data_IF_231013977675
#
_entry.id   IF_231013977675
#
_cell.length_a   1.000
_cell.length_b   1.000
_cell.length_c   1.000
_cell.angle_alpha   90.00
_cell.angle_beta   90.00
_cell.angle_gamma   90.00
#
_symmetry.space_group_name_H-M   'P 1'
#
loop_
_entity.id
_entity.type
_entity.pdbx_description
1 polymer ?
#
# COMPACT_ATOMS: atom_id res chain seq x y z
N UNK A 1 17.43 -11.35 5.62
CA UNK A 1 18.95 -10.84 5.37
C UNK A 1 18.54 -10.02 4.62
N UNK A 2 18.53 -9.61 3.56
CA UNK A 2 18.66 -8.47 2.43
C UNK A 2 18.07 -7.05 3.19
N UNK A 3 16.47 -7.09 3.83
CA UNK A 3 16.42 -6.12 4.65
C UNK A 3 17.24 -5.11 5.74
N UNK A 4 17.68 -6.44 6.76
CA UNK A 4 18.65 -6.72 7.33
C UNK A 4 20.30 -5.92 7.08
N UNK A 5 20.47 -5.46 5.85
CA UNK A 5 21.68 -5.07 4.93
C UNK A 5 21.00 -3.96 4.50
N UNK A 6 20.41 -3.25 4.58
CA UNK A 6 19.82 -2.27 3.74
C UNK A 6 19.86 -2.63 2.13
N UNK A 7 19.12 -3.72 1.86
CA UNK A 7 19.11 -3.69 0.56
C UNK A 7 17.61 -4.38 0.15
N UNK A 8 16.95 -5.17 -0.86
CA UNK A 8 15.70 -6.00 -1.38
C UNK A 8 16.56 -7.08 -1.96
N UNK A 9 14.94 -7.88 -2.06
CA UNK A 9 14.92 -9.12 -2.84
C UNK A 9 13.74 -8.96 -3.77
N UNK A 10 14.22 -9.80 -4.63
CA UNK A 10 13.55 -9.60 -5.86
C UNK A 10 13.55 -10.93 -6.20
N UNK A 11 12.34 -11.89 -6.80
CA UNK A 11 12.14 -13.08 -7.32
C UNK A 11 12.73 -12.93 -8.88
N UNK A 12 13.17 -13.84 -9.13
CA UNK A 12 13.44 -14.24 -10.04
C UNK A 12 12.24 -15.13 -10.83
N UNK A 13 11.44 -14.99 -11.88
CA UNK A 13 10.56 -16.44 -12.48
C UNK A 13 11.88 -16.88 -13.45
N UNK A 14 11.35 -18.27 -13.57
CA UNK A 14 12.00 -19.39 -14.53
C UNK A 14 11.26 -19.11 -15.81
N UNK A 15 11.20 -18.36 -16.36
CA UNK A 15 10.72 -18.20 -17.79
C UNK A 15 11.41 -17.79 -18.73
N UNK A 16 10.91 -17.65 -20.00
CA UNK A 16 11.58 -16.94 -21.58
C UNK A 16 12.01 -15.80 -21.15
N UNK A 17 11.49 -15.10 -20.46
CA UNK A 17 11.85 -13.44 -20.01
C UNK A 17 12.94 -13.67 -18.85
N UNK A 18 13.47 -14.42 -17.85
CA UNK A 18 14.35 -14.58 -17.07
C UNK A 18 15.59 -13.76 -16.84
N UNK A 19 16.11 -13.64 -18.43
CA UNK A 19 17.31 -12.72 -18.36
C UNK A 19 17.26 -11.71 -18.51
N UNK A 20 15.90 -10.85 -19.26
CA UNK A 20 15.13 -9.79 -19.02
C UNK A 20 15.10 -9.20 -17.70
N UNK A 21 14.41 -10.02 -17.11
CA UNK A 21 14.10 -9.74 -15.43
C UNK A 21 15.62 -9.10 -14.74
N UNK A 22 16.88 -10.36 -14.92
CA UNK A 22 17.99 -10.04 -14.39
C UNK A 22 18.53 -8.56 -14.70
N UNK A 23 18.81 -8.44 -15.87
CA UNK A 23 19.22 -7.37 -17.12
C UNK A 23 18.53 -6.34 -16.79
N UNK A 24 17.24 -6.00 -16.56
CA UNK A 24 16.40 -5.55 -15.87
C UNK A 24 16.29 -4.56 -14.30
N UNK A 25 16.88 -6.13 -12.85
CA UNK A 25 17.64 -5.88 -11.92
C UNK A 25 18.84 -5.33 -12.04
N UNK A 26 19.59 -5.41 -12.69
CA UNK A 26 21.14 -4.78 -12.70
C UNK A 26 20.99 -3.58 -13.06
N UNK A 27 20.50 -3.16 -13.92
CA UNK A 27 19.97 -1.66 -14.33
C UNK A 27 19.57 -0.26 -13.45
N UNK A 28 19.03 -1.02 -13.05
CA UNK A 28 18.30 -0.27 -11.33
C UNK A 28 18.90 -0.13 -10.75
N UNK A 29 20.08 -0.85 -10.11
CA UNK A 29 21.15 -0.87 -9.23
C UNK A 29 22.76 -0.58 -9.73
N UNK A 30 22.89 -0.44 -11.10
CA UNK A 30 24.33 -0.39 -11.61
C UNK A 30 24.51 1.38 -11.34
N UNK A 31 23.86 1.70 -11.58
CA UNK A 31 24.68 3.36 -11.26
C UNK A 31 23.96 4.06 -9.96
N UNK A 32 24.71 3.66 -9.01
CA UNK A 32 24.56 4.44 -7.36
C UNK A 32 25.13 6.07 -8.21
N UNK A 33 24.44 6.91 -7.49
CA UNK A 33 24.65 8.38 -7.83
C UNK A 33 24.51 9.22 -6.05
N UNK A 34 24.36 8.33 -5.47
CA UNK A 34 24.89 9.15 -3.69
C UNK A 34 24.61 7.56 -2.73
N UNK A 35 25.11 8.00 -1.55
CA UNK A 35 24.93 6.62 -0.52
C UNK A 35 24.96 7.47 0.29
N UNK A 36 24.27 7.27 1.77
CA UNK A 36 24.17 7.45 3.21
C UNK A 36 23.01 8.53 3.24
N UNK A 37 22.16 8.79 2.08
CA UNK A 37 21.26 9.82 1.59
C UNK A 37 20.22 10.09 2.90
N UNK A 38 20.61 11.12 3.53
CA UNK A 38 19.73 11.72 4.94
C UNK A 38 18.62 12.90 4.40
N UNK A 39 17.57 13.09 4.89
CA UNK A 39 16.26 13.67 4.77
C UNK A 39 16.25 14.67 6.26
N UNK A 40 16.39 15.95 6.06
CA UNK A 40 16.24 16.29 7.73
C UNK A 40 15.58 17.40 7.32
N UNK A 41 14.56 17.84 8.39
CA UNK A 41 13.39 18.53 7.84
C UNK A 41 13.25 19.43 8.88
N UNK A 42 13.66 21.41 8.76
CA UNK A 42 13.24 22.34 10.02
C UNK A 42 11.82 22.82 9.72
N UNK A 43 11.07 22.60 10.92
CA UNK A 43 9.65 23.47 10.80
C UNK A 43 8.98 22.57 11.73
N UNK A 44 7.73 22.54 11.35
CA UNK A 44 6.70 22.16 12.37
C UNK A 44 6.03 20.77 11.46
N UNK A 45 7.04 19.95 11.90
CA UNK A 45 6.92 18.45 10.83
C UNK A 45 6.77 17.78 12.70
N UNK A 46 5.08 17.24 12.52
CA UNK A 46 5.18 15.69 13.82
C UNK A 46 6.47 14.85 13.06
N UNK A 47 7.60 14.32 13.69
CA UNK A 47 8.45 13.46 13.59
C UNK A 47 8.32 12.34 14.34
N UNK A 48 7.00 11.67 14.97
CA UNK A 48 6.70 10.68 15.04
C UNK A 48 5.45 10.08 13.57
N UNK A 49 5.84 10.77 12.67
CA UNK A 49 4.78 10.40 11.24
C UNK A 49 5.60 10.26 10.01
N UNK A 50 6.67 10.31 10.39
CA UNK A 50 8.12 10.51 9.17
C UNK A 50 8.07 9.34 8.22
N UNK A 51 7.97 9.17 7.37
CA UNK A 51 8.64 7.42 6.61
C UNK A 51 10.19 7.74 6.95
N UNK A 52 10.54 6.53 6.75
CA UNK A 52 12.03 6.67 6.65
C UNK A 52 12.52 7.66 5.90
N UNK A 53 13.66 8.44 6.38
CA UNK A 53 14.08 9.08 5.94
C UNK A 53 15.72 9.29 5.50
N UNK A 54 16.55 7.87 5.82
CA UNK A 54 17.63 7.66 5.96
C UNK A 54 17.48 6.45 4.64
N UNK A 55 18.39 6.89 3.70
CA UNK A 55 18.31 5.50 3.02
C UNK A 55 20.42 5.11 2.47
N UNK A 56 20.60 4.00 2.14
CA UNK A 56 21.72 3.90 1.99
C UNK A 56 22.57 3.93 0.84
N UNK A 57 21.52 3.94 -0.42
CA UNK A 57 21.83 4.38 -1.85
C UNK A 57 20.98 5.14 -2.60
N UNK A 58 21.33 5.78 -3.27
CA UNK A 58 20.03 6.36 -4.70
C UNK A 58 20.93 6.17 -5.75
N UNK A 59 20.21 5.26 -6.57
CA UNK A 59 20.65 4.98 -7.94
C UNK A 59 19.77 6.05 -8.93
N UNK A 60 20.45 5.82 -10.15
CA UNK A 60 20.67 6.86 -11.52
C UNK A 60 18.81 6.23 -11.61
N UNK A 61 17.85 6.74 -12.02
CA UNK A 61 16.74 6.37 -12.72
C UNK A 61 15.55 6.29 -11.79
N UNK A 62 15.92 5.85 -10.23
CA UNK A 62 15.41 5.59 -8.78
C UNK A 62 14.92 6.54 -8.41
N UNK A 63 13.59 6.99 -7.47
CA UNK A 63 12.89 7.45 -6.86
C UNK A 63 13.20 7.59 -5.27
N UNK A 64 13.40 8.62 -4.40
CA UNK A 64 13.52 8.37 -3.02
C UNK A 64 11.82 9.10 -2.26
N UNK A 65 11.41 8.99 -1.72
CA UNK A 65 9.97 9.20 -1.31
C UNK A 65 9.84 9.19 0.08
N UNK A 66 9.80 10.35 1.02
CA UNK A 66 9.55 10.64 2.30
C UNK A 66 8.13 11.34 2.18
N UNK A 67 7.44 10.82 3.52
CA UNK A 67 6.18 11.75 4.06
C UNK A 67 6.07 11.63 5.22
N UNK A 68 5.36 12.39 5.53
CA UNK A 68 4.91 12.55 6.81
C UNK A 68 3.64 13.83 7.21
N UNK A 69 3.29 13.78 8.26
CA UNK A 69 2.18 14.89 8.81
C UNK A 69 2.92 16.25 9.15
N UNK A 70 2.43 17.33 9.00
CA UNK A 70 2.83 18.53 9.51
C UNK A 70 1.89 19.15 10.85
N UNK A 71 2.17 19.65 11.87
CA UNK A 71 1.41 19.81 13.30
C UNK A 71 0.38 20.76 13.14
N UNK A 72 0.25 21.71 12.37
CA UNK A 72 -0.34 22.87 12.07
C UNK A 72 -0.43 23.24 10.50
N UNK A 73 -1.57 23.61 10.43
CA UNK A 73 -1.63 23.91 8.66
C UNK A 73 -1.54 25.58 8.64
N UNK A 74 -0.80 25.44 7.22
CA UNK A 74 -0.22 27.02 6.91
C UNK A 74 1.38 27.28 7.24
N UNK A 75 2.01 25.95 8.16
CA UNK A 75 3.01 26.30 8.72
C UNK A 75 4.22 25.69 7.42
N UNK A 76 5.39 26.34 7.36
CA UNK A 76 6.56 26.74 6.30
C UNK A 76 7.50 25.14 6.75
N UNK A 77 7.40 24.64 6.17
CA UNK A 77 9.03 23.37 6.24
C UNK A 77 10.03 23.59 4.97
N UNK A 78 11.51 23.54 5.72
CA UNK A 78 12.78 23.29 4.85
C UNK A 78 13.23 22.14 5.41
N UNK A 79 12.55 21.72 3.81
CA UNK A 79 14.00 20.30 4.04
C UNK A 79 15.28 20.67 3.41
N UNK A 80 16.19 19.75 3.91
CA UNK A 80 17.78 19.43 3.35
C UNK A 80 17.97 18.23 3.48
N UNK A 81 18.50 17.97 2.42
CA UNK A 81 19.01 16.09 1.91
C UNK A 81 20.35 16.51 2.03
N UNK A 82 21.20 15.72 2.54
CA UNK A 82 22.22 15.10 2.13
C UNK A 82 22.82 13.78 2.10
N UNK A 83 24.03 13.89 1.84
CA UNK A 83 24.25 12.24 0.70
C UNK A 83 25.97 12.44 0.84
N UNK A 84 26.28 11.17 0.36
CA UNK A 84 27.79 11.12 -0.23
C UNK A 84 28.02 10.52 -1.84
N UNK A 85 28.55 10.98 -2.37
CA UNK A 85 29.48 10.92 -3.88
C UNK A 85 30.63 11.35 -3.73
N UNK A 86 32.09 10.75 -4.06
CA UNK A 86 33.44 11.48 -3.65
C UNK A 86 33.76 12.40 -2.86
N UNK A 87 32.79 12.55 -2.12
CA UNK A 87 32.60 13.47 -0.74
C UNK A 87 31.43 14.03 -0.07
N UNK A 88 31.50 14.58 0.56
CA UNK A 88 30.18 15.25 1.31
C UNK A 88 29.51 16.28 0.23
N UNK A 89 28.03 15.72 0.24
CA UNK A 89 27.19 16.31 -0.60
C UNK A 89 26.01 17.13 -0.10
N UNK A 90 25.85 18.10 0.14
CA UNK A 90 24.55 19.31 0.42
C UNK A 90 23.65 19.68 -0.76
N UNK A 91 22.47 18.72 -0.90
CA UNK A 91 21.82 18.89 -1.78
C UNK A 91 20.68 19.71 -1.42
N UNK A 92 20.89 21.08 -1.90
CA UNK A 92 20.42 22.59 -1.56
C UNK A 92 18.92 22.59 -2.03
N UNK A 93 17.81 22.52 -1.31
CA UNK A 93 16.54 22.44 -1.80
C UNK A 93 16.43 24.07 -2.87
N UNK A 94 16.46 23.71 -3.84
CA UNK A 94 15.38 25.09 -4.65
C UNK A 94 14.28 24.52 -5.34
N UNK A 95 12.95 25.06 -4.26
CA UNK A 95 11.68 24.84 -4.58
C UNK A 95 11.82 25.66 -6.58
N UNK A 96 11.50 24.75 -6.96
CA UNK A 96 11.77 25.06 -8.44
C UNK A 96 9.81 25.66 -8.59
N UNK A 97 9.75 26.60 -9.11
CA UNK A 97 7.94 27.05 -9.17
C UNK A 97 7.83 25.62 -9.88
N UNK A 98 6.80 24.93 -8.86
CA UNK A 98 5.61 24.23 -9.27
C UNK A 98 4.72 24.82 -10.17
N UNK A 99 4.59 24.11 -12.13
CA UNK A 99 4.31 24.87 -13.03
C UNK A 99 3.10 24.72 -12.32
N UNK A 100 1.89 25.89 -12.32
CA UNK A 100 0.42 26.20 -12.03
C UNK A 100 0.05 24.82 -12.51
N UNK A 101 -0.51 23.78 -11.76
CA UNK A 101 -1.41 22.53 -12.03
C UNK A 101 -2.53 22.75 -12.24
N UNK A 102 -2.76 23.33 -13.37
CA UNK A 102 -4.14 23.56 -13.78
C UNK A 102 -5.16 22.51 -12.96
N UNK A 103 -5.53 23.24 -12.36
CA UNK A 103 -6.74 22.02 -11.63
C UNK A 103 -7.37 20.63 -12.34
N UNK A 104 -6.28 19.88 -11.93
CA UNK A 104 -6.54 18.64 -12.49
C UNK A 104 -7.38 18.47 -11.33
N UNK A 105 -7.32 18.77 -9.86
CA UNK A 105 -7.62 18.58 -9.29
C UNK A 105 -8.59 19.42 -7.95
N UNK A 106 -9.48 19.75 -7.36
CA UNK A 106 -9.62 20.37 -6.32
C UNK A 106 -8.62 20.34 -4.94
N UNK A 107 -8.12 21.31 -4.43
CA UNK A 107 -7.18 21.40 -3.53
C UNK A 107 -7.84 20.37 -2.03
N UNK A 108 -8.78 20.09 -1.96
CA UNK A 108 -9.57 19.28 -0.93
C UNK A 108 -9.21 17.63 -1.78
N UNK A 109 -9.24 17.32 -3.10
CA UNK A 109 -8.43 15.93 -3.60
C UNK A 109 -7.39 15.96 -3.46
N UNK A 110 -6.39 16.96 -3.64
CA UNK A 110 -5.16 16.61 -3.48
C UNK A 110 -4.59 16.63 -2.49
N UNK A 111 -4.96 16.99 -1.18
CA UNK A 111 -5.32 16.69 0.16
C UNK A 111 -5.64 15.46 0.92
N UNK A 112 -6.69 15.07 -0.22
CA UNK A 112 -7.32 13.41 0.56
C UNK A 112 -5.79 12.33 -0.48
N UNK A 113 -5.86 12.66 -1.33
CA UNK A 113 -4.58 11.83 -2.24
C UNK A 113 -3.34 11.73 -1.27
N UNK A 114 -2.60 12.76 -1.15
CA UNK A 114 -1.62 12.99 -0.54
C UNK A 114 -1.74 12.45 0.98
N UNK A 115 -3.05 12.24 1.91
CA UNK A 115 -3.30 12.36 2.98
C UNK A 115 -3.19 10.34 3.09
N UNK A 116 -3.88 10.01 1.78
CA UNK A 116 -3.79 8.58 1.91
C UNK A 116 -2.24 8.06 0.88
N UNK A 117 -1.93 9.13 -0.03
CA UNK A 117 -0.58 8.34 -0.09
C UNK A 117 0.22 8.13 1.08
N UNK A 118 0.50 9.07 2.05
CA UNK A 118 1.17 8.90 3.30
C UNK A 118 0.69 7.63 3.73
N UNK A 119 -0.23 7.10 3.91
CA UNK A 119 -1.11 6.28 4.96
C UNK A 119 -0.35 4.53 4.13
N UNK A 120 -0.74 4.65 2.63
CA UNK A 120 0.05 3.93 1.96
C UNK A 120 1.22 3.31 2.44
N UNK A 121 2.29 4.44 2.35
CA UNK A 121 4.17 4.52 2.56
C UNK A 121 4.15 4.10 3.98
N UNK A 122 3.46 4.19 4.47
CA UNK A 122 3.41 4.21 6.69
C UNK A 122 3.08 2.40 6.58
N UNK A 123 1.90 2.34 6.27
CA UNK A 123 1.50 0.50 6.16
C UNK A 123 2.50 -0.34 5.18
N UNK A 124 3.24 0.27 4.19
CA UNK A 124 4.03 -0.74 3.81
C UNK A 124 5.42 -0.59 4.26
N UNK A 125 5.91 0.63 5.18
CA UNK A 125 6.87 0.78 5.68
C UNK A 125 6.82 -0.58 7.42
N UNK A 126 5.91 -0.26 8.19
CA UNK A 126 5.39 -1.43 8.99
C UNK A 126 5.10 -2.65 8.89
N UNK A 127 4.66 -2.88 7.40
CA UNK A 127 4.73 -4.36 7.07
C UNK A 127 6.67 -4.44 7.15
N UNK A 128 7.04 -4.37 6.17
CA UNK A 128 8.69 -4.35 6.05
C UNK A 128 9.51 -4.56 7.70
N UNK A 129 8.66 -4.22 8.49
CA UNK A 129 9.34 -3.78 9.77
C UNK A 129 8.93 -5.03 10.26
N UNK A 130 7.69 -5.48 10.26
CA UNK A 130 7.13 -6.91 10.97
C UNK A 130 8.07 -8.19 10.29
N UNK A 131 8.50 -8.30 8.98
CA UNK A 131 8.76 -8.87 8.26
C UNK A 131 10.68 -9.24 8.81
N UNK A 132 10.69 -7.94 9.07
CA UNK A 132 12.10 -8.01 10.02
C UNK A 132 12.37 -8.81 11.65
N UNK A 133 13.45 -9.11 11.99
CA UNK A 133 13.74 -9.73 13.46
C UNK A 133 12.81 -8.81 14.37
N UNK A 134 11.59 -8.68 14.30
CA UNK A 134 10.94 -8.13 15.77
C UNK A 134 10.69 -9.06 17.20
N UNK A 135 10.75 -8.37 18.24
CA UNK A 135 10.33 -9.35 19.36
C UNK A 135 8.74 -9.07 19.09
N UNK A 136 8.68 -10.53 19.84
CA UNK A 136 6.58 -10.88 19.24
C UNK A 136 5.62 -9.68 20.21
N UNK A 137 6.11 -9.21 21.02
CA UNK A 137 5.63 -7.63 22.13
C UNK A 137 5.29 -6.57 20.41
N UNK A 138 6.50 -6.13 20.10
CA UNK A 138 6.52 -5.06 19.11
C UNK A 138 5.87 -5.43 17.62
N UNK A 139 5.99 -6.59 17.46
CA UNK A 139 4.74 -7.31 16.31
C UNK A 139 3.31 -7.17 16.47
N UNK A 140 2.95 -7.37 17.71
CA UNK A 140 1.72 -7.08 17.67
C UNK A 140 1.28 -5.39 18.71
N UNK A 141 2.19 -4.37 18.91
CA UNK A 141 2.20 -2.70 18.21
C UNK A 141 1.88 -2.64 16.72
N UNK A 142 2.69 -2.74 16.34
CA UNK A 142 2.58 -2.80 15.11
C UNK A 142 1.41 -3.04 14.40
N UNK A 143 1.34 -4.64 14.19
CA UNK A 143 -0.28 -4.82 13.47
C UNK A 143 -1.12 -4.00 14.06
N UNK A 144 -1.59 -3.56 15.62
CA UNK A 144 -2.83 -3.06 15.71
C UNK A 144 -2.29 -1.46 15.19
N UNK A 145 -1.35 -1.00 14.86
CA UNK A 145 -1.01 0.35 13.60
C UNK A 145 -1.81 0.04 12.64
N UNK A 146 -1.24 -1.28 11.76
CA UNK A 146 -1.47 -1.17 10.76
C UNK A 146 -2.65 -1.36 10.62
N UNK A 147 -3.69 -2.24 11.21
CA UNK A 147 -5.16 -2.45 11.34
C UNK A 147 -6.17 -1.07 11.37
N UNK A 148 -5.49 -0.05 12.58
CA UNK A 148 -6.01 1.30 12.44
C UNK A 148 -5.94 2.06 11.42
N UNK A 149 -4.79 2.08 10.76
CA UNK A 149 -4.48 2.69 9.46
C UNK A 149 -5.11 2.06 8.36
N UNK A 150 -5.33 0.81 8.78
CA UNK A 150 -5.90 0.44 7.12
C UNK A 150 -7.35 0.66 7.37
N UNK A 151 -8.26 0.38 8.44
CA UNK A 151 -9.51 0.77 8.50
C UNK A 151 -10.23 2.24 8.03
N UNK A 152 -9.11 3.16 9.10
CA UNK A 152 -8.86 4.37 8.87
C UNK A 152 -9.16 5.21 7.25
N UNK A 153 -8.36 4.31 6.44
CA UNK A 153 -7.65 4.60 4.83
C UNK A 153 -8.83 4.00 4.01
N UNK A 154 -9.44 3.05 4.32
CA UNK A 154 -9.87 1.60 3.67
C UNK A 154 -9.11 1.05 2.50
N UNK A 155 -7.96 0.48 3.52
CA UNK A 155 -7.24 -0.55 2.78
C UNK A 155 -7.24 -1.24 2.74
N UNK A 156 -7.38 -2.75 1.95
CA UNK A 156 -7.26 -4.14 2.43
C UNK A 156 -5.65 -4.49 2.01
N UNK A 157 -5.14 -4.99 3.06
CA UNK A 157 -3.88 -5.60 3.57
C UNK A 157 -4.27 -7.15 4.59
N UNK A 158 -2.60 -7.48 4.48
CA UNK A 158 -2.48 -8.60 4.69
C UNK A 158 -3.30 -9.17 6.48
N UNK A 159 -3.67 -8.12 6.89
CA UNK A 159 -4.39 -7.78 8.28
C UNK A 159 -5.74 -7.37 7.98
N UNK A 160 -6.16 -7.43 7.16
CA UNK A 160 -7.44 -6.88 7.16
C UNK A 160 -8.05 -7.40 5.80
N UNK A 161 -9.34 -7.28 5.94
CA UNK A 161 -9.94 -8.27 4.33
C UNK A 161 -11.77 -7.06 4.12
N UNK A 162 -11.85 -7.38 2.82
CA UNK A 162 -13.07 -6.66 2.43
C UNK A 162 -14.20 -7.62 2.45
N UNK A 163 -15.21 -7.47 3.08
CA UNK A 163 -16.20 -8.43 3.05
C UNK A 163 -17.66 -7.81 2.32
N UNK A 164 -18.10 -8.25 0.97
CA UNK A 164 -19.11 -8.18 0.50
C UNK A 164 -20.59 -8.68 0.64
N UNK A 165 -21.39 -8.50 1.22
CA UNK A 165 -22.61 -9.31 1.67
C UNK A 165 -24.21 -8.96 0.22
N UNK A 166 -24.24 -9.64 -0.27
CA UNK A 166 -25.42 -9.54 -1.16
C UNK A 166 -26.51 -9.21 -0.19
N UNK A 167 -27.56 -8.09 -0.82
CA UNK A 167 -28.54 -8.01 -0.02
C UNK A 167 -29.00 -8.76 -0.16
N UNK A 168 -30.30 -9.03 1.36
CA UNK A 168 -31.21 -10.11 1.24
C UNK A 168 -32.06 -9.86 -0.03
N UNK A 169 -32.06 -10.58 -0.78
CA UNK A 169 -33.02 -10.41 -1.84
C UNK A 169 -34.37 -10.81 -0.65
N UNK A 170 -35.26 -10.67 -0.58
CA UNK A 170 -36.38 -10.78 0.47
C UNK A 170 -36.39 -12.26 -0.40
N UNK A 171 -36.54 -13.41 1.20
CA UNK A 171 -36.82 -14.64 0.51
C UNK A 171 -38.34 -14.44 0.95
N UNK A 172 -38.86 -14.17 -0.41
CA UNK A 172 -40.58 -14.39 -0.60
C UNK A 172 -40.61 -14.43 -2.29
N UNK A 173 -40.43 -15.96 -2.99
CA UNK A 173 -41.46 -16.69 -3.22
C UNK A 173 -41.26 -18.22 -3.56
N UNK A 174 -41.88 -19.27 -2.46
CA UNK A 174 -41.80 -20.14 -2.61
C UNK A 174 -41.67 -20.92 -4.44
N UNK A 175 -40.47 -20.91 -4.68
CA UNK A 175 -40.10 -22.07 -6.14
C UNK A 175 -41.52 -23.44 -6.24
N UNK A 176 -42.04 -23.14 -6.54
CA UNK A 176 -43.04 -23.85 -6.78
C UNK A 176 -42.40 -25.03 -8.04
N UNK A 177 -42.03 -26.00 -7.52
CA UNK A 177 -41.56 -27.27 -8.43
C UNK A 177 -42.54 -27.69 -9.02
N UNK A 178 -42.75 -27.53 -11.04
CA UNK A 178 -44.16 -28.24 -11.23
C UNK A 178 -43.39 -30.07 -10.97
N UNK A 179 -44.55 -30.17 -10.15
CA UNK A 179 -44.64 -31.63 -10.02
C UNK A 179 -44.96 -32.14 -11.47
N UNK A 180 -44.42 -33.14 -11.95
CA UNK A 180 -44.70 -34.07 -12.92
C UNK A 180 -45.24 -34.58 -12.67
N UNK A 181 -46.48 -34.88 -13.07
CA UNK A 181 -47.73 -35.70 -13.14
C UNK A 181 -47.44 -37.36 -14.40
N UNK A 182 -46.46 -38.18 -13.61
CA UNK A 182 -46.55 -39.58 -13.98
C UNK A 182 -48.09 -40.18 -14.18
N UNK A 183 -48.55 -40.38 -15.04
CA UNK A 183 -49.30 -41.22 -15.53
C UNK A 183 -50.07 -42.47 -15.25
N UNK A 184 -49.04 -42.93 -13.64
CA UNK A 184 -49.60 -43.26 -12.87
C UNK A 184 -50.29 -43.84 -12.11
N UNK A 185 -51.16 -43.04 -11.37
CA UNK A 185 -52.29 -42.92 -10.95
C UNK A 185 -53.43 -42.58 -11.00
N UNK A 186 -53.76 -43.18 -12.70
CA UNK A 186 -55.30 -43.10 -13.32
C UNK A 186 -55.91 -44.41 -13.24
N UNK A 187 -55.66 -45.79 -11.99
CA UNK A 187 -55.74 -46.89 -11.97
C UNK A 187 -56.62 -47.53 -10.72
N UNK A 188 -56.98 -46.48 -9.80
CA UNK A 188 -56.96 -46.95 -8.44
C UNK A 188 -58.49 -46.10 -7.93
N UNK A 189 -59.88 -45.92 -8.42
CA UNK A 189 -60.85 -45.98 -7.88
C UNK A 189 -61.77 -45.85 -8.35
N UNK A 190 -62.22 -46.81 -9.19
CA UNK A 190 -63.85 -47.30 -9.15
C UNK A 190 -64.02 -48.79 -8.71
N UNK A 191 -64.19 -48.49 -7.66
CA UNK A 191 -65.21 -49.70 -6.81
C UNK A 191 -66.14 -49.22 -6.02
N UNK A 192 -67.36 -49.36 -6.90
CA UNK A 192 -68.60 -49.23 -6.59
C UNK A 192 -68.56 -49.52 -4.64
N UNK A 193 -69.61 -48.52 -3.94
CA UNK A 193 -70.54 -49.22 -3.11
C UNK A 193 -71.79 -48.59 -3.15
N UNK A 194 -72.72 -49.21 -3.61
CA UNK A 194 -73.94 -49.48 -3.91
C UNK A 194 -74.63 -48.86 -5.26
#
# INVERSE_FOLDING_TARGET
MSLQNNGFARRIYEDSDAALQIKGLYSEISSALLTNVTFNYVGDINMNTLTQNHYQYYFGGSELIVAGQMRSKGSSIVPRVTGWNNGYTDLLWKRRPVPELKAITNDADLSMITEKMWSYLTIKQLLRDIEGDITSTKKDEIKAKIISLAIKYQFVTPFTSMVVTAPQLRQSIPFRTSEYITLSSLTQTLKLDK
#
